data_IF_762480267738
#
_entry.id   IF_762480267738
#
_cell.length_a   1.000
_cell.length_b   1.000
_cell.length_c   1.000
_cell.angle_alpha   90.00
_cell.angle_beta   90.00
_cell.angle_gamma   90.00
#
_symmetry.space_group_name_H-M   'P 1'
#
loop_
_entity.id
_entity.type
_entity.pdbx_description
1 polymer ?
#
# COMPACT_ATOMS: atom_id res chain seq x y z
N UNK A 1 -16.45 37.38 62.21
CA UNK A 1 -15.63 37.39 60.67
C UNK A 1 -16.23 35.93 59.81
N UNK A 2 -15.75 34.87 60.30
CA UNK A 2 -16.11 33.40 59.61
C UNK A 2 -18.13 33.18 59.94
N UNK A 3 -18.40 33.33 60.72
CA UNK A 3 -19.80 33.24 61.38
C UNK A 3 -20.76 34.36 60.52
N UNK A 4 -20.28 35.50 59.96
CA UNK A 4 -20.99 36.58 59.65
C UNK A 4 -21.12 36.40 58.11
N UNK A 5 -20.03 35.74 57.55
CA UNK A 5 -19.74 35.87 56.46
C UNK A 5 -20.52 33.92 55.41
N UNK A 6 -20.60 33.25 56.55
CA UNK A 6 -21.67 32.20 56.21
C UNK A 6 -22.60 32.28 56.19
N UNK A 7 -23.61 33.41 57.51
CA UNK A 7 -24.87 34.02 57.51
C UNK A 7 -25.00 34.86 56.05
N UNK A 8 -24.22 35.32 55.43
CA UNK A 8 -24.97 36.60 54.54
C UNK A 8 -24.64 35.16 53.20
N UNK A 9 -24.17 34.33 52.72
CA UNK A 9 -23.99 33.50 52.07
C UNK A 9 -24.72 32.66 51.79
N UNK A 10 -25.33 31.92 53.17
CA UNK A 10 -26.91 31.66 52.89
C UNK A 10 -27.78 32.69 52.87
N UNK A 11 -27.85 33.88 53.00
CA UNK A 11 -28.90 34.69 52.43
C UNK A 11 -28.91 35.18 51.20
N UNK A 12 -27.68 35.18 50.66
CA UNK A 12 -27.55 35.75 49.20
C UNK A 12 -27.83 34.99 48.09
N UNK A 13 -27.72 33.14 48.23
CA UNK A 13 -27.10 32.51 47.62
C UNK A 13 -27.30 31.28 48.05
N UNK A 14 -28.68 30.64 48.98
CA UNK A 14 -29.21 29.78 49.50
C UNK A 14 -29.31 28.13 48.48
N UNK A 15 -28.79 28.04 47.31
CA UNK A 15 -29.11 27.40 46.49
C UNK A 15 -27.69 26.54 45.90
N UNK A 16 -26.41 27.80 45.82
CA UNK A 16 -25.11 27.34 45.99
C UNK A 16 -24.79 26.44 47.27
N UNK A 17 -25.32 27.36 48.78
CA UNK A 17 -24.82 26.43 49.80
C UNK A 17 -25.29 25.01 49.98
N UNK A 18 -26.13 24.72 49.50
CA UNK A 18 -27.26 23.33 49.61
C UNK A 18 -26.45 22.82 48.35
N UNK A 19 -26.08 23.22 47.52
CA UNK A 19 -25.15 21.80 46.38
C UNK A 19 -24.16 21.32 46.83
N UNK A 20 -23.42 22.65 47.52
CA UNK A 20 -21.94 22.52 47.91
C UNK A 20 -21.90 21.87 49.22
N UNK A 21 -22.73 21.47 50.29
CA UNK A 21 -22.83 20.89 51.08
C UNK A 21 -23.49 19.39 50.57
N UNK A 22 -23.96 19.03 50.07
CA UNK A 22 -24.46 18.21 49.64
C UNK A 22 -23.27 17.27 48.48
N UNK A 23 -22.49 18.17 48.18
CA UNK A 23 -21.29 17.77 47.57
C UNK A 23 -20.19 17.53 48.16
N UNK A 24 -19.82 18.53 49.00
CA UNK A 24 -18.83 17.48 50.44
C UNK A 24 -19.12 16.55 51.10
N UNK A 25 -20.67 16.18 51.13
CA UNK A 25 -21.73 15.19 52.11
C UNK A 25 -21.07 14.04 51.56
N UNK A 26 -21.55 14.32 49.75
CA UNK A 26 -21.25 12.99 48.87
C UNK A 26 -19.96 12.21 48.97
N UNK A 27 -18.95 13.63 48.70
CA UNK A 27 -17.15 13.60 49.19
C UNK A 27 -16.77 12.28 49.89
N UNK A 28 -17.31 12.99 51.18
CA UNK A 28 -17.05 12.25 52.26
C UNK A 28 -17.75 10.69 52.43
N UNK A 29 -18.98 10.69 51.59
CA UNK A 29 -19.45 9.23 51.09
C UNK A 29 -18.79 8.47 50.38
N UNK A 30 -18.52 9.20 49.69
CA UNK A 30 -17.08 8.48 48.67
C UNK A 30 -15.91 7.86 49.83
N UNK A 31 -15.17 8.66 50.40
CA UNK A 31 -14.12 8.35 50.95
C UNK A 31 -14.33 7.47 52.33
N UNK A 32 -15.21 6.92 52.77
CA UNK A 32 -15.69 6.89 54.32
C UNK A 32 -16.46 5.41 54.04
N UNK A 33 -17.59 5.65 53.15
CA UNK A 33 -18.72 4.66 53.54
C UNK A 33 -19.04 3.83 51.81
N UNK A 34 -18.48 4.59 50.73
CA UNK A 34 -18.57 3.87 49.29
C UNK A 34 -17.34 2.78 49.27
N UNK A 35 -17.12 1.80 49.64
CA UNK A 35 -16.16 0.85 49.63
C UNK A 35 -15.91 0.72 47.87
N UNK A 36 -14.89 1.06 47.45
CA UNK A 36 -14.68 0.85 45.67
C UNK A 36 -14.25 -0.45 45.82
N UNK A 37 -15.22 -1.02 45.04
CA UNK A 37 -15.21 -2.64 44.63
C UNK A 37 -13.70 -2.77 44.27
N UNK A 38 -12.76 -3.30 45.42
CA UNK A 38 -11.26 -3.53 44.71
C UNK A 38 -11.56 -4.18 43.39
N UNK A 39 -10.86 -4.37 42.17
CA UNK A 39 -10.66 -5.08 41.42
C UNK A 39 -10.73 -6.41 41.48
N UNK A 40 -9.96 -6.94 42.23
CA UNK A 40 -9.59 -8.14 42.94
C UNK A 40 -10.88 -8.84 43.66
N UNK A 41 -11.36 -8.41 44.26
CA UNK A 41 -12.80 -8.62 44.79
C UNK A 41 -13.81 -8.81 44.01
N UNK A 42 -13.13 -8.88 42.65
CA UNK A 42 -14.24 -9.39 41.47
C UNK A 42 -13.50 -10.97 41.11
N UNK A 43 -13.81 -12.05 42.01
CA UNK A 43 -13.41 -12.92 41.98
C UNK A 43 -14.10 -13.80 41.03
N UNK A 44 -13.57 -14.47 39.87
CA UNK A 44 -13.47 -15.08 38.63
C UNK A 44 -14.42 -15.58 39.68
N UNK A 45 -16.04 -15.89 38.91
CA UNK A 45 -16.73 -16.77 39.38
C UNK A 45 -16.98 -18.10 39.78
N UNK A 46 -17.14 -18.88 40.81
CA UNK A 46 -16.46 -19.96 40.84
C UNK A 46 -17.55 -20.84 40.04
N UNK A 47 -17.52 -20.96 38.69
CA UNK A 47 -18.36 -21.57 38.36
C UNK A 47 -18.04 -23.54 38.43
N UNK A 48 -19.22 -24.13 38.78
CA UNK A 48 -19.07 -25.48 38.45
C UNK A 48 -18.51 -25.95 37.10
N UNK A 49 -17.80 -27.04 37.25
CA UNK A 49 -17.39 -27.83 35.68
C UNK A 49 -18.54 -27.79 34.79
N UNK A 50 -19.82 -28.19 35.21
CA UNK A 50 -21.08 -27.85 34.43
C UNK A 50 -20.96 -26.77 33.92
N UNK A 51 -21.10 -25.58 34.73
CA UNK A 51 -21.13 -24.28 33.80
C UNK A 51 -20.32 -23.97 32.88
N UNK A 52 -18.99 -24.30 32.99
CA UNK A 52 -17.89 -24.22 32.32
C UNK A 52 -18.04 -24.85 30.54
N UNK A 53 -18.43 -25.69 31.36
CA UNK A 53 -19.03 -26.70 29.97
C UNK A 53 -20.31 -25.81 29.22
N UNK A 54 -21.07 -25.63 29.66
CA UNK A 54 -22.05 -25.22 29.39
C UNK A 54 -21.83 -23.90 28.47
N UNK A 55 -20.72 -22.78 29.28
CA UNK A 55 -20.40 -21.80 28.37
C UNK A 55 -19.60 -21.56 27.58
N UNK A 56 -18.72 -23.18 27.39
CA UNK A 56 -17.93 -23.15 26.36
C UNK A 56 -18.43 -23.88 25.14
N UNK A 57 -19.75 -24.56 25.28
CA UNK A 57 -20.75 -25.09 23.92
C UNK A 57 -21.36 -23.87 23.53
N UNK A 58 -21.79 -22.82 24.19
CA UNK A 58 -22.65 -21.50 24.08
C UNK A 58 -21.48 -20.18 23.39
N UNK A 59 -20.18 -21.21 23.93
CA UNK A 59 -19.06 -19.84 23.06
C UNK A 59 -19.27 -19.89 21.51
N UNK A 60 -19.52 -18.93 20.93
CA UNK A 60 -19.59 -18.90 19.54
C UNK A 60 -18.47 -17.94 19.07
N UNK A 61 -17.16 -18.40 18.98
CA UNK A 61 -16.17 -17.34 18.14
C UNK A 61 -17.09 -15.70 17.66
N UNK A 62 -16.59 -14.82 17.88
CA UNK A 62 -16.79 -13.98 17.18
C UNK A 62 -15.77 -14.31 15.58
N UNK A 63 -16.33 -14.07 14.39
CA UNK A 63 -15.32 -14.42 13.50
C UNK A 63 -13.89 -13.29 13.20
N UNK A 64 -12.93 -13.64 13.30
CA UNK A 64 -11.69 -13.00 13.65
C UNK A 64 -11.65 -11.69 12.24
N UNK A 65 -12.86 -11.72 11.37
CA UNK A 65 -12.75 -10.53 10.23
C UNK A 65 -14.04 -10.67 10.30
N UNK A 66 -14.40 -9.20 9.61
CA UNK A 66 -16.16 -8.81 9.56
C UNK A 66 -16.39 -9.68 8.39
N UNK A 67 -17.60 -10.30 8.26
CA UNK A 67 -17.86 -10.58 6.93
C UNK A 67 -17.52 -9.73 5.19
N UNK A 68 -17.11 -10.14 4.60
CA UNK A 68 -17.00 -9.50 2.99
C UNK A 68 -18.71 -8.97 3.15
N UNK A 69 -18.70 -7.50 1.98
CA UNK A 69 -19.62 -7.38 1.00
C UNK A 69 -19.92 -8.32 0.45
N UNK A 70 -20.90 -8.39 -0.24
CA UNK A 70 -21.21 -9.01 -1.41
C UNK A 70 -20.13 -8.14 -2.89
N UNK A 71 -19.79 -6.87 -2.91
CA UNK A 71 -18.86 -6.14 -3.81
C UNK A 71 -17.44 -7.05 -3.32
N UNK A 72 -17.16 -6.83 -2.38
CA UNK A 72 -15.75 -7.59 -1.91
C UNK A 72 -15.72 -9.19 -1.75
N UNK A 73 -16.88 -9.77 -2.37
CA UNK A 73 -17.05 -11.16 -2.47
C UNK A 73 -16.55 -11.22 -4.17
N UNK A 74 -17.55 -11.24 -4.76
CA UNK A 74 -17.39 -11.15 -5.76
C UNK A 74 -16.55 -10.36 -6.86
N UNK A 75 -15.50 -9.67 -6.41
CA UNK A 75 -13.99 -8.76 -6.98
C UNK A 75 -13.25 -10.24 -6.21
N UNK A 76 -13.36 -10.08 -4.96
CA UNK A 76 -11.90 -12.28 -4.67
C UNK A 76 -12.31 -13.02 -5.61
N UNK A 77 -13.92 -13.48 -5.64
CA UNK A 77 -14.06 -14.83 -6.69
C UNK A 77 -13.71 -14.39 -8.02
N UNK A 78 -13.45 -13.11 -8.76
CA UNK A 78 -12.85 -12.79 -9.93
C UNK A 78 -11.49 -12.48 -9.54
N UNK A 79 -11.17 -12.63 -8.92
CA UNK A 79 -9.41 -12.90 -9.10
C UNK A 79 -8.71 -13.73 -9.22
N UNK A 80 -8.13 -13.97 -10.38
CA UNK A 80 -7.25 -15.39 -10.99
C UNK A 80 -6.01 -15.90 -10.05
N UNK A 81 -6.38 -17.40 -9.82
CA UNK A 81 -5.46 -17.68 -9.06
C UNK A 81 -3.86 -18.32 -9.67
N UNK A 82 -3.18 -17.85 -9.39
CA UNK A 82 -1.88 -18.14 -10.03
C UNK A 82 -1.12 -19.25 -9.44
N UNK A 83 -0.99 -20.77 -10.30
CA UNK A 83 -0.70 -21.93 -9.40
C UNK A 83 0.94 -22.07 -9.71
N UNK A 84 2.01 -21.37 -10.83
CA UNK A 84 3.07 -21.71 -10.92
C UNK A 84 3.50 -20.98 -11.80
N UNK A 85 4.85 -20.66 -11.34
CA UNK A 85 6.19 -19.42 -12.46
C UNK A 85 6.47 -20.49 -13.04
N UNK A 86 6.88 -20.36 -14.66
CA UNK A 86 8.13 -20.93 -15.16
C UNK A 86 8.61 -20.08 -16.01
N UNK A 87 9.39 -19.85 -15.86
CA UNK A 87 10.23 -18.41 -16.49
C UNK A 87 9.45 -17.60 -16.43
N UNK A 88 9.19 -16.87 -17.88
CA UNK A 88 8.40 -15.64 -18.31
C UNK A 88 7.00 -16.10 -18.47
N UNK A 89 6.42 -17.23 -18.32
CA UNK A 89 5.03 -17.64 -18.00
C UNK A 89 4.21 -18.43 -16.94
N UNK A 90 3.43 -18.24 -16.84
CA UNK A 90 2.49 -18.28 -15.64
C UNK A 90 1.35 -19.42 -15.45
N UNK A 91 1.07 -20.26 -14.55
CA UNK A 91 -0.31 -21.10 -15.26
C UNK A 91 -1.36 -20.64 -13.75
N UNK A 92 -2.05 -20.37 -14.78
CA UNK A 92 -3.57 -19.71 -13.60
C UNK A 92 -4.52 -21.16 -14.07
N UNK A 93 -5.14 -21.16 -12.33
CA UNK A 93 -6.14 -22.04 -12.37
C UNK A 93 -7.73 -21.43 -12.95
N UNK A 94 -8.07 -22.84 -14.28
CA UNK A 94 -9.16 -22.87 -14.97
C UNK A 94 -8.61 -22.11 -16.30
N UNK A 95 -7.51 -21.98 -16.57
CA UNK A 95 -6.67 -22.10 -17.70
C UNK A 95 -5.89 -23.36 -17.96
N UNK A 96 -6.19 -23.93 -19.26
CA UNK A 96 -5.29 -25.08 -19.58
C UNK A 96 -3.78 -25.04 -19.95
N UNK A 97 -4.00 -23.94 -20.63
CA UNK A 97 -2.17 -23.40 -21.29
C UNK A 97 -1.51 -22.47 -20.24
N UNK A 98 -0.39 -22.78 -20.29
CA UNK A 98 0.17 -21.43 -19.62
C UNK A 98 0.74 -20.10 -20.37
N UNK A 99 0.58 -19.18 -19.73
CA UNK A 99 0.11 -17.73 -20.40
C UNK A 99 1.73 -16.84 -19.93
N UNK A 100 1.65 -16.25 -21.17
CA UNK A 100 3.16 -15.34 -20.97
C UNK A 100 2.56 -14.49 -19.95
N UNK A 101 3.88 -13.82 -18.98
CA UNK A 101 3.64 -13.28 -17.87
C UNK A 101 3.63 -11.62 -18.27
N UNK A 102 3.03 -10.62 -18.24
CA UNK A 102 2.85 -9.41 -18.67
C UNK A 102 2.20 -8.61 -17.73
N UNK A 103 2.22 -9.10 -16.30
CA UNK A 103 1.39 -9.05 -15.06
C UNK A 103 2.62 -8.69 -14.03
N UNK A 104 3.36 -9.51 -13.56
CA UNK A 104 3.94 -9.16 -12.43
C UNK A 104 4.90 -8.24 -12.47
N UNK A 105 5.70 -7.55 -11.78
CA UNK A 105 6.70 -6.47 -11.25
C UNK A 105 7.85 -7.17 -11.10
N UNK A 106 8.23 -8.10 -11.54
CA UNK A 106 9.64 -8.95 -11.87
C UNK A 106 10.47 -8.48 -12.80
N UNK A 107 10.78 -6.95 -12.66
CA UNK A 107 11.35 -6.46 -14.15
C UNK A 107 12.59 -6.90 -14.54
N UNK A 108 13.24 -7.63 -13.53
CA UNK A 108 14.79 -8.15 -13.81
C UNK A 108 14.77 -9.24 -13.69
N UNK A 109 13.75 -10.05 -13.76
CA UNK A 109 13.18 -11.84 -13.71
C UNK A 109 14.42 -12.50 -12.51
N UNK A 110 14.15 -11.72 -11.06
CA UNK A 110 15.28 -12.38 -10.35
C UNK A 110 13.84 -12.87 -9.40
N UNK A 111 12.81 -12.97 -9.50
CA UNK A 111 11.97 -13.77 -8.49
C UNK A 111 11.88 -15.44 -8.76
N UNK A 112 12.80 -15.54 -10.08
CA UNK A 112 13.05 -16.83 -10.45
C UNK A 112 14.25 -17.64 -10.54
N UNK A 113 15.28 -16.75 -10.48
CA UNK A 113 16.70 -16.98 -10.03
C UNK A 113 16.64 -18.09 -9.30
N UNK A 114 18.05 -19.01 -9.49
CA UNK A 114 18.19 -20.26 -8.68
C UNK A 114 19.38 -19.74 -7.37
N UNK A 115 20.16 -19.15 -7.56
CA UNK A 115 21.21 -18.43 -6.87
C UNK A 115 20.55 -17.54 -5.90
N UNK A 116 19.15 -16.62 -6.13
CA UNK A 116 18.72 -16.17 -4.83
C UNK A 116 17.59 -16.98 -4.28
N UNK A 117 17.25 -18.39 -4.54
CA UNK A 117 16.55 -19.50 -3.62
C UNK A 117 17.56 -19.88 -3.23
N UNK A 118 18.93 -20.18 -3.47
CA UNK A 118 19.70 -21.03 -2.97
C UNK A 118 20.53 -20.20 -1.76
N UNK A 119 20.44 -18.52 -1.69
CA UNK A 119 20.29 -17.81 -0.80
C UNK A 119 19.63 -17.40 0.62
N UNK A 120 18.30 -17.28 -0.24
CA UNK A 120 17.21 -17.38 0.62
C UNK A 120 17.08 -19.20 1.43
N UNK A 121 17.38 -20.34 0.90
CA UNK A 121 17.54 -21.73 1.70
C UNK A 121 18.53 -21.77 2.66
N UNK A 122 20.02 -21.28 2.21
CA UNK A 122 20.96 -21.34 3.12
C UNK A 122 20.69 -19.98 4.54
N UNK A 123 20.12 -19.22 4.24
CA UNK A 123 19.61 -18.25 5.31
C UNK A 123 18.77 -18.97 6.47
N UNK A 124 17.73 -19.55 5.68
CA UNK A 124 16.36 -20.44 6.28
C UNK A 124 17.45 -21.17 7.36
N UNK A 125 17.98 -22.37 6.47
CA UNK A 125 18.93 -23.44 7.48
C UNK A 125 19.87 -22.91 8.75
N UNK A 126 20.36 -21.43 8.28
CA UNK A 126 21.43 -20.97 9.22
C UNK A 126 20.58 -20.43 10.37
N UNK A 127 19.39 -19.23 9.91
CA UNK A 127 18.72 -18.41 11.33
C UNK A 127 17.01 -18.88 11.10
N UNK A 128 16.63 -20.04 10.62
CA UNK A 128 15.03 -19.89 10.59
C UNK A 128 14.51 -19.14 10.24
N UNK A 129 12.66 -19.18 9.83
CA UNK A 129 11.86 -18.72 9.38
C UNK A 129 11.80 -16.85 9.95
N UNK A 130 12.64 -16.76 11.06
CA UNK A 130 12.17 -15.20 11.45
C UNK A 130 12.86 -14.96 12.17
N UNK A 131 13.31 -13.38 12.78
CA UNK A 131 13.77 -13.04 13.73
C UNK A 131 12.78 -12.87 15.17
N UNK A 132 11.62 -13.46 14.82
CA UNK A 132 10.78 -12.75 15.90
C UNK A 132 10.80 -11.67 16.49
N UNK A 133 11.52 -10.58 16.39
CA UNK A 133 11.55 -9.23 17.27
C UNK A 133 11.66 -8.27 16.40
N UNK A 134 11.54 -7.05 17.19
CA UNK A 134 11.46 -5.68 16.17
C UNK A 134 13.39 -5.20 16.26
N UNK A 135 13.51 -4.54 15.06
CA UNK A 135 14.88 -4.16 14.59
C UNK A 135 15.61 -3.32 16.17
N UNK A 136 14.67 -2.70 17.00
CA UNK A 136 15.50 -1.83 18.12
C UNK A 136 15.80 -2.64 19.18
N UNK A 137 15.29 -4.64 19.00
CA UNK A 137 15.93 -4.80 20.56
C UNK A 137 16.28 -6.35 20.02
N UNK A 138 15.73 -7.48 19.71
CA UNK A 138 16.79 -8.82 19.40
C UNK A 138 16.61 -9.15 17.69
N UNK A 139 15.46 -8.52 17.25
CA UNK A 139 15.09 -8.08 15.69
C UNK A 139 16.26 -8.41 14.54
N UNK A 140 17.29 -7.65 14.81
CA UNK A 140 18.56 -7.31 14.33
C UNK A 140 19.80 -7.96 13.92
N UNK A 141 19.60 -8.94 12.57
CA UNK A 141 21.13 -10.36 12.77
C UNK A 141 21.62 -9.63 11.30
N UNK A 142 22.71 -10.20 11.58
CA UNK A 142 24.02 -10.16 10.68
C UNK A 142 23.42 -9.75 9.28
N UNK A 143 22.51 -10.51 8.60
CA UNK A 143 21.71 -10.28 7.57
C UNK A 143 21.11 -8.60 7.23
N UNK A 144 20.79 -8.44 8.31
CA UNK A 144 19.70 -7.21 8.01
C UNK A 144 20.70 -5.88 7.86
N UNK A 145 21.94 -5.78 8.89
CA UNK A 145 23.22 -4.91 8.23
C UNK A 145 23.48 -4.98 6.97
N UNK A 146 23.68 -5.91 6.08
CA UNK A 146 24.01 -6.11 4.87
C UNK A 146 22.93 -5.65 3.65
N UNK A 147 22.29 -4.24 3.93
CA UNK A 147 21.43 -3.64 2.92
C UNK A 147 20.31 -4.00 2.42
N UNK A 148 19.27 -3.65 3.01
CA UNK A 148 17.67 -3.45 2.93
C UNK A 148 17.25 -2.32 3.71
N UNK A 149 16.75 -1.67 3.34
CA UNK A 149 15.77 -0.60 3.87
C UNK A 149 14.78 -0.18 2.44
N UNK A 150 13.24 -0.31 2.92
CA UNK A 150 12.26 0.71 2.36
C UNK A 150 11.31 0.80 3.30
N UNK A 151 11.21 2.14 3.91
CA UNK A 151 10.08 2.55 4.44
C UNK A 151 8.93 3.85 4.76
N UNK A 152 8.96 4.36 3.55
CA UNK A 152 7.98 5.80 2.86
C UNK A 152 6.97 5.72 3.14
N UNK A 153 6.01 4.74 3.01
CA UNK A 153 4.23 4.76 3.05
C UNK A 153 3.87 4.82 4.35
N UNK A 154 4.51 3.99 5.11
CA UNK A 154 4.37 3.39 6.78
C UNK A 154 4.38 4.68 7.20
N UNK A 155 5.69 5.50 6.80
CA UNK A 155 5.93 6.81 7.77
C UNK A 155 5.09 7.96 7.42
N UNK A 156 4.53 7.85 6.26
CA UNK A 156 3.38 9.21 6.44
C UNK A 156 2.20 9.20 7.17
N UNK A 157 1.71 8.20 6.99
CA UNK A 157 0.24 7.64 8.07
C UNK A 157 0.98 7.34 9.42
N UNK A 158 1.74 7.05 9.78
CA UNK A 158 2.31 7.33 11.22
C UNK A 158 2.57 8.58 11.87
N UNK A 159 3.19 9.49 11.22
CA UNK A 159 3.79 10.47 11.52
C UNK A 159 2.84 11.75 12.09
N UNK A 160 1.87 11.45 11.95
CA UNK A 160 0.76 12.64 12.56
C UNK A 160 0.74 13.97 11.99
N UNK A 161 1.96 14.06 11.02
CA UNK A 161 2.15 15.23 10.26
C UNK A 161 1.13 15.45 9.53
N UNK A 162 1.23 17.32 9.33
CA UNK A 162 0.16 17.76 8.42
C UNK A 162 0.56 17.23 7.30
N UNK A 163 -0.59 16.74 6.57
CA UNK A 163 -0.55 16.05 5.07
C UNK A 163 -1.16 16.70 4.35
N UNK A 164 -0.13 17.60 3.39
CA UNK A 164 -0.87 18.43 2.08
C UNK A 164 -0.31 17.76 0.70
N UNK A 165 -1.73 17.18 0.05
CA UNK A 165 -1.37 16.85 -1.59
C UNK A 165 -1.87 17.68 -2.68
N UNK A 166 -0.55 17.33 -3.40
CA UNK A 166 -0.96 18.28 -4.61
C UNK A 166 -1.22 17.07 -5.98
N UNK A 167 -1.11 17.97 -6.96
CA UNK A 167 -1.66 17.23 -8.37
C UNK A 167 -0.64 16.03 -8.75
N UNK A 168 -0.50 15.00 -9.34
CA UNK A 168 0.26 14.07 -9.95
C UNK A 168 1.17 15.09 -10.54
N UNK A 169 2.29 14.56 -10.62
CA UNK A 169 3.07 15.53 -11.44
C UNK A 169 3.29 17.03 -11.74
N UNK A 170 2.58 17.46 -10.85
CA UNK A 170 1.82 18.42 -11.34
C UNK A 170 2.99 19.69 -10.38
N UNK A 171 4.23 20.14 -10.71
CA UNK A 171 5.16 21.07 -10.12
C UNK A 171 4.42 22.58 -9.58
N UNK A 172 3.66 23.31 -10.55
CA UNK A 172 2.94 24.58 -10.52
C UNK A 172 1.71 24.43 -9.76
N UNK A 173 0.88 23.24 -9.34
CA UNK A 173 0.31 23.20 -8.12
C UNK A 173 0.91 22.87 -6.71
N UNK A 174 2.35 21.77 -6.88
CA UNK A 174 3.03 21.67 -5.78
C UNK A 174 3.94 23.15 -5.48
N UNK A 175 4.31 24.06 -6.42
CA UNK A 175 4.31 25.51 -6.11
C UNK A 175 3.15 26.26 -4.96
N UNK A 176 1.89 25.95 -5.67
CA UNK A 176 0.53 26.75 -5.28
C UNK A 176 0.55 26.21 -3.60
N UNK A 177 0.46 24.78 -3.27
CA UNK A 177 0.68 24.39 -2.29
C UNK A 177 1.54 24.75 -1.23
N UNK A 178 2.91 25.25 -1.38
CA UNK A 178 4.13 25.48 -0.98
C UNK A 178 3.62 26.79 -0.42
N UNK A 179 3.33 27.80 -1.69
CA UNK A 179 2.73 29.07 -1.09
C UNK A 179 1.75 29.80 -0.12
N UNK A 180 0.65 28.44 -0.22
CA UNK A 180 -0.62 28.34 0.72
C UNK A 180 0.12 28.19 2.37
N UNK A 181 0.82 26.98 2.22
CA UNK A 181 1.66 26.85 3.58
C UNK A 181 2.44 27.95 4.18
N UNK A 182 3.22 28.51 3.42
CA UNK A 182 3.73 29.70 3.81
C UNK A 182 2.84 31.16 4.34
N UNK A 183 1.94 31.25 3.12
CA UNK A 183 0.84 32.68 3.91
C UNK A 183 0.17 31.56 5.10
N UNK A 184 -0.27 30.56 5.65
CA UNK A 184 -1.02 30.08 6.98
C UNK A 184 0.24 30.55 7.39
N UNK A 185 1.41 29.57 7.40
CA UNK A 185 2.65 30.60 8.57
C UNK A 185 3.00 31.67 9.09
N UNK A 186 2.95 32.80 7.54
CA UNK A 186 2.79 34.14 8.20
C UNK A 186 1.47 34.54 8.94
N UNK A 187 0.33 34.28 8.86
CA UNK A 187 -0.85 34.45 9.09
C UNK A 187 -0.85 33.73 10.87
N UNK A 188 0.04 32.90 11.22
CA UNK A 188 -0.02 32.33 12.83
C UNK A 188 1.21 32.41 13.22
N UNK A 189 2.02 34.11 12.46
CA UNK A 189 3.61 33.86 13.04
C UNK A 189 4.23 33.43 13.66
N UNK A 190 3.89 31.91 12.80
CA UNK A 190 5.52 30.43 12.76
C UNK A 190 6.49 30.81 11.98
N UNK A 191 7.76 30.80 12.92
CA UNK A 191 9.08 30.27 12.35
C UNK A 191 9.53 29.28 11.25
N UNK A 192 9.73 29.88 10.13
CA UNK A 192 10.35 29.12 9.79
C UNK A 192 10.69 27.79 9.72
N UNK A 193 11.84 27.99 10.47
CA UNK A 193 12.79 27.23 11.74
C UNK A 193 12.08 25.97 12.23
N UNK A 194 10.98 25.79 12.93
CA UNK A 194 10.20 25.46 14.18
C UNK A 194 9.47 24.19 13.20
N UNK A 195 9.77 23.89 11.81
CA UNK A 195 8.85 22.97 11.28
C UNK A 195 10.08 22.58 10.43
N UNK A 196 10.03 20.64 10.52
CA UNK A 196 10.63 19.90 8.98
C UNK A 196 9.66 19.51 8.22
N UNK A 197 9.75 19.60 6.85
CA UNK A 197 8.73 19.47 6.04
C UNK A 197 9.69 18.94 5.03
N UNK A 198 8.53 17.51 4.86
CA UNK A 198 9.10 16.66 4.21
C UNK A 198 8.21 16.64 2.59
N UNK A 199 8.82 16.20 1.33
CA UNK A 199 8.32 16.31 0.28
C UNK A 199 8.30 15.17 0.00
N UNK A 200 7.18 14.12 -0.21
CA UNK A 200 7.63 12.71 -0.81
C UNK A 200 6.78 12.07 -1.91
N UNK A 201 7.72 11.92 -2.80
CA UNK A 201 7.21 11.49 -4.45
C UNK A 201 8.13 10.15 -4.60
N UNK A 202 7.22 9.18 -5.30
CA UNK A 202 7.85 8.39 -6.16
C UNK A 202 8.90 8.15 -7.43
N UNK A 203 9.89 7.53 -7.56
CA UNK A 203 10.49 7.88 -8.54
C UNK A 203 9.87 7.63 -9.67
N UNK A 204 9.12 6.20 -9.87
CA UNK A 204 8.90 5.68 -11.04
C UNK A 204 7.29 5.46 -10.43
N UNK A 205 6.19 6.09 -10.89
CA UNK A 205 4.61 5.66 -10.30
C UNK A 205 4.18 4.61 -10.58
N UNK A 206 3.52 3.75 -9.97
CA UNK A 206 2.93 2.32 -10.38
C UNK A 206 1.83 2.54 -11.23
N UNK A 207 0.98 3.87 -10.83
CA UNK A 207 -0.54 3.39 -11.41
C UNK A 207 -0.46 4.62 -12.27
N UNK A 208 0.70 5.10 -13.09
CA UNK A 208 0.79 6.22 -14.21
C UNK A 208 1.81 5.82 -14.98
N UNK A 209 2.82 4.84 -14.26
CA UNK A 209 3.97 4.45 -15.51
C UNK A 209 4.81 5.50 -15.72
N UNK A 210 4.70 6.56 -14.96
CA UNK A 210 5.48 7.91 -15.60
C UNK A 210 7.05 8.64 -14.33
N UNK A 211 7.71 9.10 -14.69
CA UNK A 211 8.65 9.71 -14.36
C UNK A 211 8.44 10.98 -13.11
N UNK A 212 8.80 10.59 -11.70
CA UNK A 212 8.86 12.02 -11.29
C UNK A 212 9.91 13.05 -11.75
N UNK A 213 9.26 14.35 -12.10
CA UNK A 213 10.63 15.25 -12.54
C UNK A 213 11.53 15.98 -11.60
N UNK A 214 12.00 14.88 -11.49
CA UNK A 214 13.27 14.91 -10.01
C UNK A 214 14.16 16.35 -10.19
N UNK A 215 14.61 16.55 -11.68
CA UNK A 215 15.60 17.90 -11.58
C UNK A 215 14.71 19.09 -11.51
N UNK A 216 13.37 19.02 -11.70
CA UNK A 216 12.37 20.26 -11.20
C UNK A 216 12.20 20.28 -9.54
N UNK A 217 12.01 19.03 -9.16
CA UNK A 217 11.89 18.90 -7.74
C UNK A 217 12.75 19.63 -6.81
N UNK A 218 13.81 19.05 -7.75
CA UNK A 218 15.26 19.26 -6.66
C UNK A 218 16.04 21.03 -7.09
N UNK A 219 15.22 22.07 -7.72
CA UNK A 219 15.20 23.16 -7.61
C UNK A 219 14.56 23.59 -6.28
N UNK A 220 13.40 22.71 -5.67
CA UNK A 220 13.52 23.17 -4.53
C UNK A 220 13.93 22.74 -3.38
N UNK A 221 14.90 23.42 -2.73
CA UNK A 221 15.31 23.20 -1.64
C UNK A 221 15.45 21.60 -0.89
N UNK A 222 15.59 20.47 -1.54
CA UNK A 222 15.65 19.14 -0.82
C UNK A 222 16.80 19.30 0.03
N UNK A 223 16.39 17.96 1.35
CA UNK A 223 17.39 17.76 2.46
C UNK A 223 16.85 16.49 2.72
N UNK A 224 18.29 15.46 2.14
CA UNK A 224 18.06 14.40 2.56
C UNK A 224 18.42 13.89 3.69
N UNK A 225 17.18 13.66 4.42
CA UNK A 225 17.18 13.28 5.57
C UNK A 225 16.64 11.62 6.00
N UNK A 226 17.07 10.71 6.50
CA UNK A 226 16.61 9.33 6.96
C UNK A 226 16.73 9.19 8.32
N UNK A 227 15.63 9.21 8.92
CA UNK A 227 15.40 8.54 10.16
C UNK A 227 14.88 7.84 10.80
N UNK A 228 15.88 6.57 11.50
CA UNK A 228 15.56 5.30 11.88
C UNK A 228 14.78 5.75 13.59
N UNK A 229 13.73 6.08 13.27
CA UNK A 229 12.85 6.06 14.60
C UNK A 229 11.29 5.87 14.30
N UNK A 230 11.03 5.36 13.43
CA UNK A 230 9.68 5.61 12.82
C UNK A 230 9.20 4.27 13.58
N UNK A 231 7.42 4.60 14.02
CA UNK A 231 6.65 3.77 14.93
C UNK A 231 6.70 2.63 14.18
N UNK A 232 6.52 2.78 12.91
CA UNK A 232 6.22 1.29 11.92
C UNK A 232 8.06 0.54 11.94
N UNK A 233 8.66 1.08 12.39
CA UNK A 233 10.25 0.58 12.41
C UNK A 233 10.54 0.14 13.66
N UNK A 234 10.35 0.80 14.88
CA UNK A 234 10.60 0.05 16.40
C UNK A 234 9.39 -0.99 16.88
N UNK A 235 7.96 -1.02 15.76
CA UNK A 235 7.48 -1.69 16.47
C UNK A 235 6.97 -2.89 15.99
N UNK A 236 7.43 -2.58 14.41
CA UNK A 236 7.43 -4.06 14.00
C UNK A 236 8.50 -4.69 13.60
N UNK A 237 8.03 -6.30 13.55
CA UNK A 237 8.66 -7.32 13.27
C UNK A 237 10.53 -6.88 12.11
N UNK A 238 11.27 -7.35 12.14
CA UNK A 238 12.37 -7.34 11.61
C UNK A 238 11.86 -8.33 10.48
N UNK A 239 12.48 -7.47 8.88
CA UNK A 239 12.19 -8.70 7.60
C UNK A 239 12.88 -10.03 8.22
N UNK A 240 12.27 -11.08 7.85
CA UNK A 240 12.66 -12.50 7.95
C UNK A 240 13.96 -12.38 6.84
N UNK A 241 14.93 -12.97 7.66
CA UNK A 241 16.36 -13.80 7.35
C UNK A 241 16.25 -14.27 5.73
N UNK A 242 16.16 -14.85 5.32
CA UNK A 242 16.19 -14.94 4.08
C UNK A 242 15.54 -14.32 3.16
N UNK A 243 14.53 -13.46 3.12
CA UNK A 243 14.29 -12.24 2.23
C UNK A 243 15.31 -11.57 2.61
N UNK A 244 16.23 -10.93 3.74
CA UNK A 244 16.91 -10.04 3.47
C UNK A 244 18.30 -10.42 2.56
N UNK A 245 18.46 -11.60 2.85
CA UNK A 245 19.55 -12.60 2.35
C UNK A 245 19.28 -12.94 1.00
N UNK A 246 18.25 -13.04 0.21
CA UNK A 246 17.47 -12.37 -1.03
C UNK A 246 17.77 -11.08 -1.23
N UNK A 247 17.24 -10.03 -0.78
CA UNK A 247 17.71 -9.22 -1.21
C UNK A 247 18.70 -8.89 -1.54
N UNK A 248 19.55 -9.18 -0.76
CA UNK A 248 21.58 -8.40 -0.74
C UNK A 248 21.96 -8.99 -2.04
N UNK A 249 21.83 -10.67 -2.41
CA UNK A 249 22.12 -11.27 -3.38
C UNK A 249 21.52 -10.78 -4.37
N UNK A 250 20.36 -10.02 -4.57
CA UNK A 250 20.06 -9.64 -5.58
C UNK A 250 20.42 -8.17 -6.12
N UNK A 251 20.90 -7.56 -5.13
CA UNK A 251 21.93 -6.89 -5.58
C UNK A 251 22.95 -6.46 -5.50
N UNK A 252 23.60 -7.57 -5.45
CA UNK A 252 24.99 -8.29 -5.97
C UNK A 252 24.93 -8.75 -7.41
N UNK A 253 24.29 -9.56 -7.72
CA UNK A 253 23.17 -9.53 -9.58
C UNK A 253 23.23 -8.14 -9.79
N UNK A 254 22.69 -7.50 -9.41
CA UNK A 254 22.42 -6.01 -10.12
C UNK A 254 23.38 -5.09 -10.40
N UNK A 255 24.34 -5.56 -9.87
CA UNK A 255 26.03 -4.85 -9.70
C UNK A 255 26.90 -5.47 -10.74
N UNK A 256 26.56 -6.95 -10.66
CA UNK A 256 27.47 -7.85 -11.44
C UNK A 256 26.76 -7.97 -13.33
N UNK A 257 25.42 -7.56 -13.28
CA UNK A 257 24.90 -7.82 -14.31
C UNK A 257 24.37 -6.42 -15.15
N UNK A 258 25.36 -5.39 -14.84
CA UNK A 258 24.36 -3.84 -15.62
C UNK A 258 23.57 -3.73 -16.58
N UNK A 259 23.61 -5.10 -17.54
CA UNK A 259 23.26 -4.68 -19.04
C UNK A 259 21.54 -5.05 -18.55
N UNK A 260 21.23 -6.22 -17.17
CA UNK A 260 19.78 -6.18 -17.01
C UNK A 260 19.21 -5.38 -17.19
N UNK A 261 19.38 -4.15 -16.86
CA UNK A 261 18.65 -2.88 -16.35
C UNK A 261 18.98 -2.00 -18.30
N UNK A 262 19.86 -2.69 -18.93
CA UNK A 262 19.59 -1.54 -20.17
C UNK A 262 18.84 -2.47 -21.55
N UNK A 263 18.99 -3.96 -21.03
CA UNK A 263 17.94 -4.59 -21.94
C UNK A 263 16.24 -4.15 -21.13
N UNK A 264 16.06 -4.03 -20.10
CA UNK A 264 14.50 -3.62 -19.46
C UNK A 264 14.41 -2.37 -20.09
N UNK A 265 14.57 -1.93 -20.68
CA UNK A 265 14.82 -0.55 -21.32
C UNK A 265 14.41 -0.29 -22.66
N UNK A 266 15.29 -1.87 -23.31
CA UNK A 266 15.15 -1.65 -24.68
C UNK A 266 13.53 -2.20 -25.27
N UNK A 267 13.81 -3.74 -24.14
CA UNK A 267 12.51 -4.25 -24.29
C UNK A 267 11.09 -2.89 -23.86
N UNK A 268 11.30 -2.47 -22.99
CA UNK A 268 10.21 -0.92 -22.62
C UNK A 268 10.22 -0.14 -23.88
N UNK A 269 11.11 0.22 -24.15
CA UNK A 269 10.34 1.43 -25.46
C UNK A 269 10.33 0.69 -26.68
N UNK A 270 10.32 -0.54 -27.08
CA UNK A 270 10.07 -1.28 -28.12
C UNK A 270 8.74 -1.59 -27.58
N UNK A 271 7.76 -2.02 -26.44
CA UNK A 271 6.81 -2.44 -26.32
C UNK A 271 5.75 -1.17 -26.35
N UNK A 272 6.22 -0.01 -25.89
CA UNK A 272 5.28 1.26 -25.83
C UNK A 272 4.85 1.71 -27.84
N UNK A 273 6.31 1.35 -27.95
CA UNK A 273 6.01 1.91 -29.52
C UNK A 273 5.33 0.83 -30.30
N UNK A 274 5.19 -0.44 -29.98
CA UNK A 274 4.37 -1.53 -30.41
C UNK A 274 3.21 -1.68 -30.10
N UNK A 275 2.66 -1.57 -28.91
CA UNK A 275 1.58 -1.28 -28.27
C UNK A 275 1.36 0.22 -28.60
N UNK A 276 1.51 1.11 -28.72
CA UNK A 276 1.03 2.56 -29.22
C UNK A 276 0.78 2.47 -30.58
N UNK A 277 0.75 1.63 -31.71
CA UNK A 277 0.60 1.48 -33.03
C UNK A 277 -0.35 0.39 -33.26
N UNK A 278 -1.37 0.55 -32.22
CA UNK A 278 -2.43 -1.18 -32.29
C UNK A 278 -3.77 0.01 -32.07
N UNK A 279 -4.76 0.15 -33.29
CA UNK A 279 -5.32 0.91 -33.64
C UNK A 279 -6.55 0.68 -32.07
N UNK A 280 -7.48 2.27 -31.99
CA UNK A 280 -8.09 2.17 -30.81
C UNK A 280 -7.48 1.83 -29.04
N UNK A 281 -6.10 1.98 -29.05
CA UNK A 281 -5.48 2.18 -27.95
C UNK A 281 -4.69 3.70 -27.91
N UNK A 282 -4.19 3.85 -27.06
CA UNK A 282 -3.36 4.81 -26.36
C UNK A 282 -2.67 4.85 -25.11
N UNK A 283 -1.08 4.88 -25.41
CA UNK A 283 -0.21 4.68 -24.43
C UNK A 283 -0.41 5.35 -23.41
N UNK A 284 -0.58 5.89 -22.54
CA UNK A 284 -0.07 6.71 -21.00
C UNK A 284 1.36 7.14 -20.55
N UNK A 285 1.62 5.78 -20.37
CA UNK A 285 3.11 6.15 -19.52
C UNK A 285 3.97 6.11 -20.47
N UNK A 286 5.38 6.70 -19.39
CA UNK A 286 6.42 7.56 -19.95
C UNK A 286 7.24 5.72 -20.59
N UNK A 287 7.98 6.07 -21.82
CA UNK A 287 8.49 5.35 -22.99
C UNK A 287 9.63 4.32 -22.19
N UNK A 288 10.16 5.00 -21.18
CA UNK A 288 11.37 4.38 -20.10
C UNK A 288 10.54 3.78 -18.88
N UNK A 289 9.46 3.60 -18.90
CA UNK A 289 8.87 2.92 -18.20
C UNK A 289 8.83 1.43 -18.30
N UNK A 290 8.94 0.14 -17.52
CA UNK A 290 8.62 -1.03 -17.75
C UNK A 290 7.32 -1.25 -17.88
N UNK A 291 6.30 -0.51 -17.07
CA UNK A 291 5.09 -0.54 -16.78
C UNK A 291 4.30 0.43 -17.99
N UNK A 292 3.59 -0.29 -19.19
CA UNK A 292 3.29 0.08 -19.95
C UNK A 292 1.48 -0.23 -19.64
N UNK A 293 1.00 1.56 -19.60
CA UNK A 293 -0.45 1.97 -19.42
C UNK A 293 -0.75 2.44 -20.64
N UNK A 294 -2.28 1.34 -21.03
CA UNK A 294 -2.74 1.41 -22.02
C UNK A 294 -4.07 1.81 -21.97
N UNK A 295 -4.69 3.07 -22.71
CA UNK A 295 -6.45 3.76 -22.26
C UNK A 295 -7.15 3.06 -23.91
N UNK A 296 -8.07 2.96 -23.70
CA UNK A 296 -8.93 3.23 -24.75
C UNK A 296 -8.63 4.92 -25.54
N UNK A 297 -8.64 4.95 -26.63
CA UNK A 297 -8.46 5.73 -27.15
C UNK A 297 -9.95 6.61 -27.56
N UNK A 298 -9.94 8.32 -27.12
CA UNK A 298 -11.66 8.30 -27.06
C UNK A 298 -12.04 8.86 -25.71
N UNK A 299 -12.99 9.83 -25.78
CA UNK A 299 -13.29 9.95 -24.27
C UNK A 299 -14.96 8.93 -23.79
N UNK A 300 -15.24 8.40 -23.12
CA UNK A 300 -15.71 7.25 -22.98
C UNK A 300 -15.76 7.65 -20.96
N UNK A 301 -16.93 7.42 -20.43
CA UNK A 301 -17.25 7.30 -19.21
C UNK A 301 -16.51 5.82 -18.86
N UNK A 302 -15.86 6.30 -17.72
CA UNK A 302 -14.57 5.48 -17.14
C UNK A 302 -15.81 4.22 -16.42
N UNK A 303 -16.27 3.93 -16.14
CA UNK A 303 -16.70 2.72 -16.34
C UNK A 303 -17.01 1.41 -16.92
N UNK A 304 -17.37 2.02 -17.82
CA UNK A 304 -17.26 1.55 -19.27
C UNK A 304 -16.30 1.47 -19.91
N UNK A 305 -15.66 1.81 -19.93
CA UNK A 305 -14.12 1.50 -19.74
C UNK A 305 -13.61 0.61 -19.11
N UNK A 306 -13.52 0.59 -18.11
CA UNK A 306 -13.37 -0.63 -17.05
C UNK A 306 -13.60 -1.99 -17.46
N UNK A 307 -15.41 -1.88 -18.44
CA UNK A 307 -15.51 -3.62 -18.56
C UNK A 307 -14.84 -3.55 -20.13
N UNK A 308 -14.48 -2.68 -20.68
CA UNK A 308 -14.25 -3.23 -22.34
C UNK A 308 -12.60 -3.51 -22.01
N UNK A 309 -12.04 -2.74 -21.39
CA UNK A 309 -10.51 -3.44 -20.99
C UNK A 309 -10.74 -4.28 -20.10
N UNK A 310 -11.24 -4.59 -19.05
CA UNK A 310 -11.09 -6.34 -18.92
C UNK A 310 -11.97 -7.23 -20.00
N UNK A 311 -12.48 -7.29 -20.63
CA UNK A 311 -12.81 -7.96 -21.77
C UNK A 311 -11.70 -7.95 -22.43
N UNK A 312 -10.80 -7.21 -22.59
CA UNK A 312 -9.86 -7.20 -23.69
C UNK A 312 -8.92 -7.74 -23.03
N UNK A 313 -8.56 -7.66 -21.30
CA UNK A 313 -7.69 -8.53 -20.90
C UNK A 313 -7.78 -9.95 -20.52
N UNK A 314 -9.14 -10.19 -20.46
CA UNK A 314 -9.82 -11.56 -20.37
C UNK A 314 -9.40 -12.58 -21.98
N UNK A 315 -9.92 -11.90 -22.80
CA UNK A 315 -9.47 -12.40 -24.17
C UNK A 315 -7.99 -12.83 -24.35
N UNK A 316 -6.81 -12.01 -23.90
CA UNK A 316 -5.69 -11.81 -24.32
C UNK A 316 -5.45 -13.10 -23.31
N UNK A 317 -6.04 -13.48 -22.29
CA UNK A 317 -5.40 -14.33 -20.99
C UNK A 317 -6.09 -15.73 -22.33
N UNK A 318 -6.98 -16.00 -22.73
CA UNK A 318 -7.75 -17.16 -23.62
C UNK A 318 -6.52 -17.25 -24.77
N UNK A 319 -5.88 -16.28 -25.57
CA UNK A 319 -5.43 -15.89 -26.60
C UNK A 319 -3.76 -16.17 -25.79
N UNK A 320 -3.65 -16.53 -24.67
CA UNK A 320 -1.93 -17.10 -23.97
C UNK A 320 -1.50 -15.99 -23.54
N UNK A 321 -1.85 -14.57 -23.08
CA UNK A 321 -0.73 -13.37 -22.53
C UNK A 321 -2.09 -13.35 -21.06
N UNK A 322 -1.27 -12.97 -19.99
CA UNK A 322 -1.83 -12.72 -18.57
C UNK A 322 -1.25 -11.29 -18.50
N UNK A 323 -2.70 -9.98 -18.81
CA UNK A 323 -2.43 -8.59 -18.29
C UNK A 323 -3.23 -8.37 -17.16
N UNK A 324 -3.17 -7.33 -16.53
CA UNK A 324 -3.67 -6.52 -15.63
C UNK A 324 -4.40 -5.37 -16.28
N UNK A 325 -5.73 -5.10 -15.50
CA UNK A 325 -6.21 -3.91 -15.93
C UNK A 325 -5.68 -2.49 -14.37
N UNK A 326 -5.74 -1.94 -14.83
CA UNK A 326 -5.58 -0.81 -13.75
C UNK A 326 -7.02 -0.29 -12.22
N UNK A 327 -6.44 -0.85 -11.38
CA UNK A 327 -7.21 -0.94 -9.64
C UNK A 327 -7.00 0.04 -8.98
N UNK A 328 -7.78 0.83 -8.45
CA UNK A 328 -7.13 1.55 -7.34
C UNK A 328 -8.15 1.41 -6.08
N UNK A 329 -7.82 2.44 -4.93
CA UNK A 329 -8.59 2.14 -4.08
C UNK A 329 -9.01 3.05 -3.64
N UNK A 330 -10.29 2.66 -3.17
CA UNK A 330 -11.69 4.09 -3.01
C UNK A 330 -10.84 5.01 -2.62
N UNK A 331 -9.98 5.13 -1.30
CA UNK A 331 -9.55 6.20 -0.80
C UNK A 331 -8.51 7.33 -1.65
N UNK A 332 -7.91 6.94 -2.59
CA UNK A 332 -7.01 7.39 -3.50
C UNK A 332 -7.92 8.65 -3.69
N UNK A 333 -7.18 9.80 -3.95
CA UNK A 333 -7.74 11.02 -4.34
C UNK A 333 -7.56 11.82 -6.17
N UNK A 334 -6.80 11.01 -6.17
CA UNK A 334 -6.65 11.46 -8.12
C UNK A 334 -6.22 10.31 -8.74
N UNK A 335 -7.24 9.28 -9.12
CA UNK A 335 -6.98 7.94 -9.47
C UNK A 335 -7.03 8.51 -11.01
N UNK A 336 -5.63 7.63 -12.19
CA UNK A 336 -5.89 7.78 -12.92
C UNK A 336 -7.07 7.20 -13.85
N UNK A 337 -7.49 7.49 -15.39
CA UNK A 337 -8.33 7.03 -16.21
C UNK A 337 -8.13 5.77 -16.28
N UNK A 338 -9.10 4.48 -15.87
CA UNK A 338 -8.75 3.08 -16.47
C UNK A 338 -7.76 2.98 -17.47
N UNK A 339 -6.78 1.73 -17.24
CA UNK A 339 -6.15 1.33 -18.22
C UNK A 339 -5.98 -0.19 -18.36
N UNK A 340 -5.41 -0.90 -19.26
CA UNK A 340 -4.32 -2.07 -19.25
C UNK A 340 -3.22 -1.88 -18.62
N UNK A 341 -2.63 -2.46 -17.95
CA UNK A 341 -1.13 -2.31 -17.58
C UNK A 341 -0.60 -3.62 -17.84
N UNK A 342 0.54 -3.51 -18.89
CA UNK A 342 1.22 -4.48 -19.22
C UNK A 342 2.52 -4.02 -18.67
N UNK A 343 3.03 -5.35 -18.12
CA UNK A 343 4.71 -5.32 -17.82
C UNK A 343 5.47 -5.86 -18.32
N UNK A 344 6.69 -5.46 -18.86
CA UNK A 344 7.71 -6.24 -19.21
C UNK A 344 8.87 -6.30 -18.63
N UNK A 345 9.95 -7.40 -18.59
CA UNK A 345 11.00 -7.75 -17.82
C UNK A 345 12.26 -7.69 -18.88
N UNK A 346 13.75 -8.03 -18.19
CA UNK A 346 14.89 -7.67 -19.04
C UNK A 346 14.73 -8.87 -19.75
N UNK A 347 14.68 -10.41 -19.37
CA UNK A 347 14.47 -11.91 -20.07
C UNK A 347 13.75 -12.10 -20.82
N UNK A 348 12.42 -10.91 -21.08
CA UNK A 348 11.52 -10.90 -22.61
C UNK A 348 12.09 -10.77 -23.79
N UNK A 349 11.94 -12.11 -24.27
CA UNK A 349 12.76 -12.32 -25.80
C UNK A 349 11.79 -11.14 -26.50
N UNK A 350 12.50 -10.91 -27.79
CA UNK A 350 11.56 -10.17 -29.20
C UNK A 350 10.26 -10.69 -29.52
N UNK A 351 10.41 -12.28 -29.75
CA UNK A 351 9.27 -13.19 -30.02
C UNK A 351 8.30 -13.05 -29.32
N UNK A 352 8.68 -12.67 -27.63
CA UNK A 352 7.51 -13.50 -26.57
C UNK A 352 7.27 -11.20 -26.70
N UNK A 353 7.55 -10.63 -26.63
CA UNK A 353 7.00 -9.25 -26.62
C UNK A 353 5.95 -9.13 -28.02
N UNK A 354 6.48 -9.55 -29.20
CA UNK A 354 6.00 -9.55 -30.37
C UNK A 354 4.36 -10.42 -30.60
N UNK A 355 4.16 -11.76 -29.80
CA UNK A 355 3.29 -12.52 -29.45
C UNK A 355 2.54 -11.71 -28.58
N UNK A 356 2.79 -10.92 -27.72
CA UNK A 356 2.19 -10.51 -26.51
C UNK A 356 1.32 -8.96 -27.05
N UNK A 357 1.93 -8.41 -27.96
CA UNK A 357 1.42 -7.29 -28.91
C UNK A 357 0.11 -8.07 -29.95
N UNK A 358 0.43 -8.74 -30.62
CA UNK A 358 -0.35 -9.75 -31.27
C UNK A 358 -1.43 -9.91 -30.89
N UNK A 359 -1.92 -10.57 -29.98
CA UNK A 359 -2.32 -10.76 -29.52
C UNK A 359 -3.23 -10.01 -28.38
N UNK A 360 -2.76 -8.54 -27.96
CA UNK A 360 -3.73 -7.50 -27.67
C UNK A 360 -4.25 -6.69 -28.77
N UNK A 361 -3.61 -6.55 -29.93
CA UNK A 361 -3.95 -6.02 -30.74
C UNK A 361 -5.29 -7.28 -31.82
N UNK A 362 -5.54 -8.09 -31.63
CA UNK A 362 -6.22 -9.56 -31.61
C UNK A 362 -7.52 -8.94 -31.02
N UNK A 363 -7.50 -9.20 -29.34
CA UNK A 363 -8.19 -8.93 -28.53
C UNK A 363 -8.93 -7.85 -28.84
N UNK A 364 -8.18 -6.41 -28.93
CA UNK A 364 -8.65 -4.86 -29.03
C UNK A 364 -9.48 -4.74 -29.94
N UNK A 365 -9.01 -5.44 -31.39
CA UNK A 365 -9.93 -5.14 -32.53
C UNK A 365 -11.55 -5.92 -32.17
N UNK A 366 -11.23 -7.35 -32.04
CA UNK A 366 -12.56 -8.32 -31.39
C UNK A 366 -13.50 -7.29 -30.30
N UNK A 367 -12.85 -6.78 -29.50
CA UNK A 367 -13.64 -5.58 -28.53
C UNK A 367 -14.29 -4.57 -29.04
N UNK A 368 -13.52 -4.16 -30.32
CA UNK A 368 -14.11 -2.63 -30.52
C UNK A 368 -15.01 -3.31 -31.79
N UNK A 369 -15.08 -3.94 -32.61
CA UNK A 369 -15.69 -4.26 -33.50
C UNK A 369 -17.72 -3.96 -32.92
N UNK A 370 -18.30 -3.01 -33.50
CA UNK A 370 -20.18 -2.55 -33.42
C UNK A 370 -20.51 -4.17 -33.04
N UNK A 371 -22.00 -4.54 -32.34
CA UNK A 371 -22.43 -5.72 -32.18
C UNK A 371 -23.37 -5.17 -33.26
N UNK A 372 -22.98 -5.35 -34.69
CA UNK A 372 -23.95 -5.26 -35.41
C UNK A 372 -25.09 -6.43 -35.05
N UNK A 373 -26.13 -5.90 -34.33
CA UNK A 373 -27.60 -6.55 -34.32
C UNK A 373 -27.90 -7.10 -32.85
N UNK A 374 -28.12 -5.87 -32.05
CA UNK A 374 -29.32 -6.27 -30.92
C UNK A 374 -30.33 -5.47 -30.93
#
# INVERSE_FOLDING_TARGET
MYREWWLNLVREDPGHVVVETALIAFIVYILFFKKTLNPKDLSKPNLSSREIDEIIDDWKPEPLVPPLTEEETSEAESMPVVQEFSGPYLRVEGIEKPLLNMANFDFLGMGQREELKQAAVQALDKYGCGSCGPRGFYGTIDVHTKGVEENVQTGINLSRSTVRTFKHNDMDDLERVLKEIAAEDKKVKRNVLDQRRFIVVEGLYRNYGDLCPLPRLLELKVVDHQRLSAAGYCYSAAAPPFTSAAASAALGMLRAEPNLVAALRTNAEFLHGAVGAIPGLKVTSCALSPIVHVALAGEQEAAAVRLVLQGIAKRCAEGGVALTTSTYIPSEKFPPPPTIRITTNALHTREQLEQAVRVLAEATAAALVPVEGL
#
